data_IF_327054130865
#
_entry.id   IF_327054130865
#
_cell.length_a   1.000
_cell.length_b   1.000
_cell.length_c   1.000
_cell.angle_alpha   90.00
_cell.angle_beta   90.00
_cell.angle_gamma   90.00
#
_symmetry.space_group_name_H-M   'P 1'
#
loop_
_entity.id
_entity.type
_entity.pdbx_description
1 polymer ?
#
# COMPACT_ATOMS: atom_id res chain seq x y z
N UNK A 1 4.76 20.06 -11.58
CA UNK A 1 5.47 21.35 -11.53
C UNK A 1 4.89 22.79 -11.02
N UNK A 2 3.79 22.72 -10.72
CA UNK A 2 3.05 23.88 -10.73
C UNK A 2 2.02 23.62 -9.09
N UNK A 3 2.51 22.39 -8.43
CA UNK A 3 1.47 22.27 -7.23
C UNK A 3 2.49 22.74 -6.41
N UNK A 4 1.35 24.14 -5.28
CA UNK A 4 2.01 23.99 -3.98
C UNK A 4 1.89 23.41 -3.01
N UNK A 5 1.58 22.04 -3.06
CA UNK A 5 1.91 21.04 -2.09
C UNK A 5 2.47 19.60 -2.88
N UNK A 6 2.67 18.85 -1.54
CA UNK A 6 3.43 17.49 -2.38
C UNK A 6 2.45 16.82 -3.33
N UNK A 7 2.51 16.40 -4.11
CA UNK A 7 1.99 15.37 -4.84
C UNK A 7 2.60 14.20 -5.21
N UNK A 8 1.72 13.35 -4.95
CA UNK A 8 1.83 11.59 -5.05
C UNK A 8 0.99 10.81 -5.78
N UNK A 9 1.98 9.89 -6.37
CA UNK A 9 1.08 8.44 -7.10
C UNK A 9 1.46 6.95 -6.55
N UNK A 10 0.49 6.49 -7.92
CA UNK A 10 0.53 4.89 -7.29
C UNK A 10 0.82 4.76 -8.91
N UNK A 11 2.17 4.21 -8.96
CA UNK A 11 3.37 3.96 -9.81
C UNK A 11 2.30 2.55 -10.95
N UNK A 12 2.45 1.69 -10.45
CA UNK A 12 1.34 0.57 -10.67
C UNK A 12 0.33 0.50 -11.36
N UNK A 13 -0.43 1.74 -11.17
CA UNK A 13 -1.23 1.71 -12.34
C UNK A 13 -1.26 2.19 -13.51
N UNK A 14 0.02 3.12 -13.96
CA UNK A 14 0.71 3.53 -15.06
C UNK A 14 1.45 1.84 -15.51
N UNK A 15 1.82 1.22 -14.84
CA UNK A 15 2.65 0.67 -15.63
C UNK A 15 1.82 -0.83 -15.91
N UNK A 16 0.83 -0.59 -15.37
CA UNK A 16 -0.71 -2.07 -15.93
C UNK A 16 -1.03 -1.01 -17.47
N UNK A 17 -1.22 -0.12 -17.36
CA UNK A 17 -2.01 1.11 -18.13
C UNK A 17 -0.69 0.61 -19.80
N UNK A 18 0.02 0.60 -19.42
CA UNK A 18 1.65 0.23 -20.52
C UNK A 18 1.43 -0.79 -20.94
N UNK A 19 0.62 -2.34 -20.42
CA UNK A 19 0.69 -3.23 -20.66
C UNK A 19 -0.93 -3.96 -20.75
N UNK A 20 -1.47 -2.73 -20.94
CA UNK A 20 -3.16 -2.77 -21.74
C UNK A 20 -4.00 -3.49 -20.05
N UNK A 21 -4.29 -3.13 -19.42
CA UNK A 21 -4.43 -3.83 -18.20
C UNK A 21 -3.83 -5.45 -17.83
N UNK A 22 -3.20 -5.69 -18.70
CA UNK A 22 -2.64 -7.20 -18.36
C UNK A 22 -1.69 -7.87 -17.26
N UNK A 23 -2.25 -8.39 -16.11
CA UNK A 23 -1.54 -8.00 -14.87
C UNK A 23 -0.33 -9.20 -15.00
N UNK A 24 -0.56 -10.69 -15.74
CA UNK A 24 0.04 -11.18 -16.40
C UNK A 24 1.58 -10.70 -17.01
N UNK A 25 1.33 -9.78 -17.16
CA UNK A 25 2.59 -9.11 -18.40
C UNK A 25 3.47 -7.60 -17.43
N UNK A 26 2.93 -7.49 -16.47
CA UNK A 26 3.43 -6.50 -15.50
C UNK A 26 5.02 -7.34 -15.15
N UNK A 27 5.89 -6.80 -14.74
CA UNK A 27 7.54 -6.95 -14.60
C UNK A 27 8.37 -6.32 -13.85
N UNK A 28 9.02 -6.52 -13.51
CA UNK A 28 10.22 -5.45 -12.15
C UNK A 28 10.72 -4.37 -13.27
N UNK A 29 11.08 -4.79 -14.58
CA UNK A 29 11.90 -3.87 -15.71
C UNK A 29 11.02 -2.74 -16.14
N UNK A 30 9.51 -3.16 -16.14
CA UNK A 30 8.29 -2.21 -16.79
C UNK A 30 8.05 -1.13 -15.23
N UNK A 31 8.02 -1.85 -14.17
CA UNK A 31 7.60 -1.33 -13.28
C UNK A 31 8.54 -0.03 -12.73
N UNK A 32 10.14 -0.84 -13.12
CA UNK A 32 10.89 0.55 -12.65
C UNK A 32 11.32 1.30 -13.69
N UNK A 33 10.99 1.25 -14.97
CA UNK A 33 11.10 2.12 -15.87
C UNK A 33 10.38 3.67 -15.53
N UNK A 34 9.00 2.98 -15.29
CA UNK A 34 7.28 3.49 -14.76
C UNK A 34 8.30 4.44 -13.68
N UNK A 35 8.47 4.01 -12.75
CA UNK A 35 8.94 4.58 -11.77
C UNK A 35 10.05 5.98 -11.63
N UNK A 36 10.77 5.59 -12.30
CA UNK A 36 11.53 6.48 -12.96
C UNK A 36 11.12 7.48 -13.22
N UNK A 37 10.37 7.29 -14.60
CA UNK A 37 9.42 8.31 -15.40
C UNK A 37 8.69 9.23 -14.50
N UNK A 38 8.66 8.53 -13.44
CA UNK A 38 7.94 9.63 -12.64
C UNK A 38 8.39 10.25 -11.95
N UNK A 39 9.19 9.62 -11.48
CA UNK A 39 10.18 10.36 -10.68
C UNK A 39 10.67 11.81 -11.55
N UNK A 40 11.19 11.63 -12.35
CA UNK A 40 11.31 12.53 -13.39
C UNK A 40 10.50 13.66 -13.71
N UNK A 41 9.08 13.34 -13.82
CA UNK A 41 8.22 14.17 -14.00
C UNK A 41 8.42 15.17 -11.99
N UNK A 42 9.13 14.71 -11.46
CA UNK A 42 8.65 15.44 -10.06
C UNK A 42 7.17 15.51 -9.07
N UNK A 43 7.20 14.11 -8.92
CA UNK A 43 6.41 13.30 -8.10
C UNK A 43 6.83 13.42 -6.34
N UNK A 44 6.55 13.42 -5.44
CA UNK A 44 7.39 14.13 -4.44
C UNK A 44 7.12 12.46 -3.47
N UNK A 45 6.43 11.80 -3.81
CA UNK A 45 6.09 10.10 -3.15
C UNK A 45 5.35 9.35 -3.74
N UNK A 46 5.73 8.18 -3.72
CA UNK A 46 4.73 6.92 -4.06
C UNK A 46 4.07 6.25 -3.31
N UNK A 47 2.67 5.86 -3.64
CA UNK A 47 2.20 4.32 -2.55
C UNK A 47 2.56 3.35 -3.69
N UNK A 48 3.28 2.46 -2.66
CA UNK A 48 3.84 1.24 -3.34
C UNK A 48 3.39 0.37 -1.66
N UNK A 49 2.63 -0.73 -2.97
CA UNK A 49 2.10 -2.16 -2.34
C UNK A 49 3.18 -2.93 -1.82
N UNK A 50 4.02 -2.95 -1.38
CA UNK A 50 5.52 -3.93 -0.94
C UNK A 50 5.17 -5.11 -0.53
N UNK A 51 4.08 -4.75 0.76
CA UNK A 51 3.35 -5.30 1.81
C UNK A 51 3.00 -6.66 1.42
N UNK A 52 2.31 -6.75 0.17
CA UNK A 52 1.56 -7.81 -0.41
C UNK A 52 3.00 -8.78 -0.45
N UNK A 53 2.78 -10.33 0.31
CA UNK A 53 3.29 -11.14 -0.11
C UNK A 53 2.92 -12.61 -0.41
N UNK A 54 2.88 -13.27 -1.26
CA UNK A 54 2.57 -14.43 -1.71
C UNK A 54 2.18 -15.52 -0.98
N UNK A 55 3.08 -15.37 0.20
CA UNK A 55 2.28 -16.31 1.68
C UNK A 55 1.36 -15.83 1.97
N UNK A 56 1.01 -14.36 2.15
CA UNK A 56 -0.27 -13.53 2.82
C UNK A 56 -1.72 -13.46 2.03
N UNK A 57 -1.63 -13.85 0.65
CA UNK A 57 -2.57 -13.63 -0.08
C UNK A 57 -3.98 -14.05 0.36
N UNK A 58 -3.68 -15.82 0.31
CA UNK A 58 -4.41 -16.65 1.15
C UNK A 58 -4.99 -16.71 2.25
N UNK A 59 -4.80 -15.66 3.19
CA UNK A 59 -5.28 -15.11 4.40
C UNK A 59 -6.60 -14.36 4.30
N UNK A 60 -6.75 -13.41 3.12
CA UNK A 60 -7.95 -12.75 2.87
C UNK A 60 -9.03 -13.28 1.96
N UNK A 61 -8.44 -14.98 2.38
CA UNK A 61 -9.58 -15.75 1.14
C UNK A 61 -11.24 -16.33 2.58
N UNK A 62 -11.58 -15.81 2.95
CA UNK A 62 -12.75 -15.98 3.86
C UNK A 62 -12.94 -14.72 4.33
N UNK A 63 -12.71 -13.74 3.69
CA UNK A 63 -13.22 -12.26 3.86
C UNK A 63 -14.82 -11.74 2.98
N UNK A 64 -15.39 -11.14 3.79
CA UNK A 64 -16.71 -10.68 3.47
C UNK A 64 -16.80 -9.57 2.04
N UNK A 65 -15.38 -8.90 2.20
CA UNK A 65 -15.27 -7.82 1.18
C UNK A 65 -13.82 -8.37 0.15
N UNK A 66 -13.37 -9.16 0.59
CA UNK A 66 -11.85 -9.54 -0.54
C UNK A 66 -10.90 -8.70 -0.21
N UNK A 67 -10.69 -8.49 -1.08
CA UNK A 67 -8.96 -7.18 -1.16
C UNK A 67 -9.91 -5.99 -1.91
N UNK A 68 -9.87 -5.23 -1.49
CA UNK A 68 -10.38 -4.17 -2.16
C UNK A 68 -9.66 -2.85 -2.45
N UNK A 69 -8.19 -3.38 -1.94
CA UNK A 69 -6.97 -2.29 -2.43
C UNK A 69 -6.79 -2.96 -3.89
N UNK A 70 -7.07 -1.62 -4.76
CA UNK A 70 -6.67 -1.89 -6.58
C UNK A 70 -5.30 -2.58 -6.44
N UNK A 71 -4.22 -1.37 -5.48
CA UNK A 71 -2.94 -2.10 -5.94
C UNK A 71 -3.01 -3.25 -5.09
N UNK A 72 -3.29 -3.43 -4.26
CA UNK A 72 -2.96 -4.56 -3.04
C UNK A 72 -3.94 -6.09 -4.17
N UNK A 73 -4.70 -5.78 -4.57
CA UNK A 73 -5.68 -6.98 -5.63
C UNK A 73 -5.16 -7.05 -7.06
N UNK A 74 -4.29 -5.88 -7.58
CA UNK A 74 -3.16 -6.34 -8.68
C UNK A 74 -2.03 -7.13 -8.73
N UNK A 75 -1.45 -6.76 -7.30
CA UNK A 75 -0.31 -7.79 -6.95
C UNK A 75 -0.50 -9.03 -5.96
N UNK A 76 -1.56 -9.05 -5.80
CA UNK A 76 -2.24 -10.31 -4.95
C UNK A 76 -2.14 -10.94 -6.39
N UNK A 77 -2.98 -10.72 -7.56
CA UNK A 77 -3.39 -11.28 -8.58
C UNK A 77 -2.45 -11.59 -9.13
N UNK A 78 -1.19 -11.05 -9.41
CA UNK A 78 0.52 -11.40 -9.73
C UNK A 78 0.98 -12.50 -9.62
N UNK A 79 1.21 -12.12 -8.27
CA UNK A 79 2.00 -13.29 -7.19
C UNK A 79 1.20 -14.65 -7.72
N UNK A 80 -0.16 -14.56 -7.48
CA UNK A 80 -1.15 -16.31 -7.80
C UNK A 80 -1.02 -16.74 -8.82
N UNK A 81 -0.82 -15.74 -10.00
CA UNK A 81 -0.54 -16.21 -12.05
C UNK A 81 0.74 -16.66 -11.62
N UNK A 82 1.73 -16.21 -11.60
CA UNK A 82 3.25 -16.62 -11.66
C UNK A 82 3.55 -17.41 -10.51
N UNK A 83 2.75 -18.04 -9.70
CA UNK A 83 3.14 -18.53 -8.28
C UNK A 83 4.43 -18.32 -7.30
N UNK A 84 5.02 -16.84 -7.66
CA UNK A 84 5.81 -16.34 -7.23
C UNK A 84 5.85 -14.93 -6.06
N UNK A 85 6.98 -15.01 -5.27
CA UNK A 85 6.70 -13.43 -4.78
C UNK A 85 6.64 -12.38 -5.61
N UNK A 86 5.75 -11.40 -4.88
CA UNK A 86 5.56 -9.74 -5.14
C UNK A 86 7.12 -9.37 -5.71
N UNK A 87 7.68 -8.73 -6.74
CA UNK A 87 8.56 -8.03 -7.49
C UNK A 87 8.59 -7.16 -6.55
N UNK A 88 7.91 -6.16 -6.16
CA UNK A 88 7.44 -5.15 -5.09
C UNK A 88 8.38 -5.03 -3.80
N UNK A 89 8.18 -6.14 -3.43
CA UNK A 89 8.60 -6.69 -2.07
C UNK A 89 10.53 -7.36 -2.61
N UNK A 90 10.53 -8.21 -3.92
CA UNK A 90 11.67 -8.74 -3.83
C UNK A 90 12.68 -7.49 -3.99
N UNK A 91 12.38 -6.21 -5.28
CA UNK A 91 13.06 -5.25 -5.73
C UNK A 91 13.09 -4.10 -4.60
N UNK A 92 12.68 -4.24 -3.40
CA UNK A 92 12.05 -3.17 -2.83
C UNK A 92 13.74 -2.28 -2.62
N UNK A 93 14.19 -2.91 -1.95
CA UNK A 93 15.69 -2.30 -1.70
C UNK A 93 16.51 -1.37 -3.10
N UNK A 94 15.98 -1.90 -4.03
CA UNK A 94 16.38 -0.97 -5.86
C UNK A 94 15.41 -0.19 -5.75
N UNK A 95 14.10 -0.29 -5.60
CA UNK A 95 13.24 0.66 -5.42
C UNK A 95 13.43 2.03 -4.35
N UNK A 96 14.23 1.67 -3.58
CA UNK A 96 14.65 2.94 -2.62
C UNK A 96 16.03 3.63 -2.72
N UNK A 97 16.79 2.87 -3.48
CA UNK A 97 18.07 3.23 -4.46
C UNK A 97 17.67 4.34 -5.00
N UNK A 98 16.40 4.16 -6.41
CA UNK A 98 15.70 4.96 -6.65
C UNK A 98 15.01 6.48 -5.96
N UNK A 99 14.41 5.83 -5.49
CA UNK A 99 13.71 6.95 -4.45
C UNK A 99 15.00 8.03 -3.83
N UNK A 100 15.16 7.39 -3.04
CA UNK A 100 16.57 8.53 -2.34
C UNK A 100 17.56 9.46 -3.66
N UNK A 101 17.66 8.49 -4.89
CA UNK A 101 18.59 9.66 -5.95
C UNK A 101 17.60 10.44 -6.62
N UNK A 102 16.48 10.80 -6.31
CA UNK A 102 15.57 11.54 -6.58
C UNK A 102 15.02 12.36 -5.15
N UNK A 103 15.19 11.85 -3.91
CA UNK A 103 14.54 12.48 -3.12
C UNK A 103 13.19 12.70 -2.72
N UNK A 104 12.55 11.20 -3.16
CA UNK A 104 11.03 10.97 -3.37
C UNK A 104 10.82 9.75 -1.75
N UNK A 105 9.46 10.47 -1.47
CA UNK A 105 9.12 9.25 -0.27
C UNK A 105 8.52 8.17 -1.11
N UNK A 106 8.31 7.36 0.47
CA UNK A 106 7.77 5.96 -0.13
C UNK A 106 6.11 6.09 1.17
N UNK A 107 5.20 5.75 0.25
CA UNK A 107 3.78 5.75 1.12
C UNK A 107 3.81 3.88 1.43
N UNK A 108 3.98 3.17 2.18
CA UNK A 108 3.73 2.04 2.02
C UNK A 108 2.44 1.47 2.03
N UNK A 109 1.92 1.30 0.96
CA UNK A 109 0.12 0.89 0.74
C UNK A 109 -0.37 -0.40 1.37
N UNK A 110 -1.58 0.08 2.02
CA UNK A 110 -2.22 -1.12 3.04
C UNK A 110 -3.08 -2.05 1.88
N UNK A 111 -2.40 -2.94 0.75
CA UNK A 111 -2.66 -3.65 -0.05
C UNK A 111 -3.98 -4.85 0.87
N UNK A 112 -3.60 -5.33 2.00
CA UNK A 112 -5.03 -6.07 2.67
C UNK A 112 -5.77 -5.47 3.75
N UNK A 113 -5.57 -4.04 3.32
CA UNK A 113 -7.07 -3.48 4.54
C UNK A 113 -8.30 -4.32 4.11
N UNK A 114 -9.02 -3.58 5.19
CA UNK A 114 -10.16 -4.49 5.50
C UNK A 114 -10.75 -3.55 4.75
N UNK A 115 -12.23 -4.20 3.71
CA UNK A 115 -13.15 -3.20 2.80
C UNK A 115 -14.46 -2.78 3.75
N UNK A 116 -14.71 -3.96 4.99
CA UNK A 116 -15.88 -3.05 5.64
C UNK A 116 -15.33 -3.70 7.80
N UNK A 117 -15.99 -3.73 8.28
CA UNK A 117 -16.10 -3.76 9.76
C UNK A 117 -15.78 -5.63 10.17
N UNK A 118 -16.69 -6.22 9.45
CA UNK A 118 -16.40 -7.89 9.78
C UNK A 118 -14.86 -7.89 9.69
N UNK A 119 -13.86 -7.67 8.70
CA UNK A 119 -12.84 -7.78 8.15
C UNK A 119 -11.90 -7.22 8.74
N UNK A 120 -12.31 -6.56 9.30
CA UNK A 120 -11.07 -5.40 10.43
C UNK A 120 -10.30 -5.98 11.26
N UNK A 121 -9.04 -5.62 11.53
CA UNK A 121 -8.24 -6.23 12.27
C UNK A 121 -7.67 -7.78 12.26
N UNK A 122 -8.15 -8.67 10.74
CA UNK A 122 -8.21 -9.91 10.79
C UNK A 122 -6.19 -10.26 10.38
N UNK A 123 -6.26 -10.96 10.36
CA UNK A 123 -4.73 -11.74 9.94
C UNK A 123 -4.06 -11.47 8.88
N UNK A 124 -4.94 -11.26 7.61
CA UNK A 124 -4.53 -10.36 6.65
C UNK A 124 -3.78 -9.05 6.57
N UNK A 125 -4.95 -8.02 7.39
CA UNK A 125 -3.90 -6.92 7.34
C UNK A 125 -3.32 -7.00 8.11
N UNK A 126 -3.15 -7.36 9.47
CA UNK A 126 -1.63 -7.63 10.48
C UNK A 126 -0.73 -8.11 9.64
N UNK A 127 -0.64 -9.21 8.81
CA UNK A 127 0.37 -10.05 8.39
C UNK A 127 1.01 -9.14 7.04
N UNK A 128 0.26 -8.03 7.07
CA UNK A 128 0.82 -7.22 5.67
C UNK A 128 1.34 -5.75 6.67
N UNK A 129 0.80 -5.92 7.75
CA UNK A 129 0.80 -4.33 8.62
C UNK A 129 2.68 -4.80 9.15
N UNK A 130 3.19 -6.36 9.49
CA UNK A 130 4.35 -7.15 10.11
C UNK A 130 5.76 -6.87 9.01
N UNK A 131 5.03 -6.80 7.75
CA UNK A 131 5.75 -6.71 6.39
C UNK A 131 5.85 -5.48 6.22
N UNK A 132 5.47 -4.64 6.53
CA UNK A 132 4.92 -2.94 6.46
C UNK A 132 6.35 -2.21 7.12
N UNK A 133 6.49 -3.48 8.68
CA UNK A 133 7.44 -2.40 9.34
C UNK A 133 8.51 -2.90 9.26
N UNK A 134 9.00 -4.47 8.34
CA UNK A 134 9.99 -4.79 7.96
C UNK A 134 10.15 -3.37 7.25
N UNK A 135 9.77 -3.47 5.88
CA UNK A 135 9.78 -2.13 4.97
C UNK A 135 10.22 -0.96 5.10
N UNK A 136 9.60 -0.37 6.25
CA UNK A 136 10.20 0.58 7.03
C UNK A 136 11.65 1.38 7.41
N UNK A 137 12.13 -0.36 7.91
CA UNK A 137 13.26 -0.54 8.50
C UNK A 137 14.37 -0.31 7.49
N UNK A 138 13.72 -0.76 6.09
CA UNK A 138 14.42 -1.13 4.68
C UNK A 138 14.56 0.29 4.23
N UNK A 139 13.48 0.99 4.05
CA UNK A 139 13.60 2.36 3.52
C UNK A 139 14.71 3.18 4.21
N UNK A 140 14.36 3.26 5.99
CA UNK A 140 15.68 4.05 6.67
C UNK A 140 16.24 4.09 6.41
N UNK A 141 17.23 2.84 6.44
CA UNK A 141 18.59 2.00 5.60
C UNK A 141 18.93 3.00 4.84
N UNK A 142 18.58 2.94 3.62
CA UNK A 142 18.46 3.66 2.35
C UNK A 142 18.14 5.48 2.46
N UNK A 143 17.81 5.43 3.54
CA UNK A 143 17.69 7.10 3.72
C UNK A 143 16.42 7.87 2.87
N UNK A 144 15.31 6.90 2.62
CA UNK A 144 14.37 7.01 1.94
C UNK A 144 13.29 7.63 3.25
N UNK A 145 12.55 8.34 3.17
CA UNK A 145 11.70 8.95 4.35
C UNK A 145 10.23 7.81 3.87
N UNK A 146 9.99 7.34 4.68
CA UNK A 146 8.47 5.90 4.82
C UNK A 146 7.66 6.68 5.82
N UNK A 147 6.50 6.68 5.41
CA UNK A 147 5.63 6.32 5.53
C UNK A 147 4.13 5.18 5.70
N UNK A 148 3.08 4.93 6.41
CA UNK A 148 2.55 4.05 6.41
C UNK A 148 1.23 4.05 6.11
N UNK A 149 0.56 3.92 5.27
CA UNK A 149 -1.00 4.13 5.09
C UNK A 149 -1.74 3.05 6.17
N UNK A 150 -2.97 2.95 6.54
CA UNK A 150 -3.64 2.32 7.37
C UNK A 150 -5.15 2.26 6.97
N UNK A 151 -5.82 1.08 7.62
CA UNK A 151 -7.50 1.11 7.35
C UNK A 151 -8.28 2.00 7.65
N UNK A 152 -8.69 1.90 6.76
CA UNK A 152 -10.07 3.54 7.00
C UNK A 152 -11.46 2.56 7.89
N UNK A 153 -11.67 1.11 7.64
CA UNK A 153 -12.67 0.61 7.86
C UNK A 153 -12.41 -0.50 9.49
N UNK A 154 -12.31 0.24 10.24
CA UNK A 154 -12.02 -0.32 11.75
C UNK A 154 -12.95 0.43 12.55
N UNK A 155 -13.58 -0.54 13.04
CA UNK A 155 -14.91 0.12 14.39
C UNK A 155 -13.89 0.70 15.59
N UNK A 156 -14.54 1.82 16.24
CA UNK A 156 -14.19 2.83 16.86
C UNK A 156 -13.67 1.62 18.25
N UNK A 157 -13.94 1.19 18.78
CA UNK A 157 -13.63 -0.02 19.97
C UNK A 157 -12.24 -0.40 19.39
N UNK A 158 -11.56 -0.97 17.93
CA UNK A 158 -10.60 -1.77 17.57
C UNK A 158 -9.39 -0.49 16.89
N UNK A 159 -9.65 0.52 17.63
CA UNK A 159 -8.76 2.27 16.54
C UNK A 159 -7.58 1.79 17.32
N UNK A 160 -7.62 1.68 18.87
CA UNK A 160 -6.47 1.84 19.53
C UNK A 160 -5.53 0.96 19.53
N UNK A 161 -6.21 -0.72 19.24
CA UNK A 161 -5.28 -1.71 19.25
C UNK A 161 -5.03 -1.77 18.08
N UNK A 162 -5.73 -1.09 17.28
CA UNK A 162 -4.75 -1.00 15.52
C UNK A 162 -3.62 -0.01 15.32
N UNK A 163 -3.60 1.01 16.39
CA UNK A 163 -2.74 2.46 15.97
C UNK A 163 -1.22 1.77 17.41
N UNK A 164 -1.78 1.45 18.47
CA UNK A 164 -0.74 0.52 19.25
C UNK A 164 -0.14 -0.11 18.59
N UNK A 165 -0.68 -1.42 17.51
CA UNK A 165 0.01 -1.74 17.14
C UNK A 165 0.94 -1.76 15.59
N UNK A 166 0.33 -0.62 15.15
CA UNK A 166 1.21 0.07 13.75
C UNK A 166 2.11 0.77 14.39
N UNK A 167 2.32 1.59 15.67
CA UNK A 167 3.26 2.14 16.22
C UNK A 167 4.45 1.21 16.73
N UNK A 168 3.97 0.22 17.22
CA UNK A 168 4.65 -1.28 18.08
C UNK A 168 5.43 -1.60 16.58
N UNK A 169 4.55 -1.89 15.41
CA UNK A 169 5.39 -2.94 14.54
C UNK A 169 5.78 -2.18 13.25
N UNK A 170 5.53 -1.01 13.10
CA UNK A 170 5.87 0.12 11.96
C UNK A 170 6.79 1.18 12.98
N UNK A 171 7.97 0.75 13.89
CA UNK A 171 8.53 1.76 14.46
C UNK A 171 8.31 2.90 14.43
N UNK A 172 7.25 3.44 14.38
CA UNK A 172 6.93 4.81 14.87
C UNK A 172 6.78 5.82 13.73
N UNK A 173 6.45 4.92 12.50
CA UNK A 173 6.93 5.27 11.48
C UNK A 173 5.56 6.27 11.21
N UNK A 174 5.26 7.22 10.46
CA UNK A 174 4.07 8.37 10.25
C UNK A 174 2.87 7.47 10.18
N UNK A 175 2.08 7.63 10.28
CA UNK A 175 0.65 6.37 9.81
C UNK A 175 -0.73 7.75 9.67
N UNK A 176 -1.18 7.27 8.47
CA UNK A 176 -2.14 8.01 7.82
C UNK A 176 -3.39 6.68 7.38
N UNK A 177 -4.64 7.14 7.63
CA UNK A 177 -5.86 6.30 7.46
C UNK A 177 -7.05 7.14 6.35
N UNK A 178 -7.84 6.65 5.64
CA UNK A 178 -8.82 7.29 5.40
C UNK A 178 -9.69 7.33 6.65
N UNK A 179 -9.28 6.77 7.31
CA UNK A 179 -10.57 7.69 8.85
C UNK A 179 -11.55 7.26 9.34
N UNK A 180 -12.13 7.15 10.38
CA UNK A 180 -13.69 6.68 10.87
C UNK A 180 -14.53 7.53 9.77
N UNK A 181 -13.86 8.89 9.18
CA UNK A 181 -14.47 9.48 8.34
C UNK A 181 -15.06 8.28 7.09
N UNK A 182 -14.60 7.35 6.48
CA UNK A 182 -14.49 6.68 5.19
C UNK A 182 -15.58 5.88 5.76
N UNK A 183 -16.05 5.43 6.86
CA UNK A 183 -17.43 4.69 7.16
C UNK A 183 -18.23 5.47 7.35
N UNK A 184 -17.75 6.88 8.21
CA UNK A 184 -18.74 7.84 8.18
C UNK A 184 -19.78 8.72 6.72
N UNK A 185 -18.43 8.63 5.76
CA UNK A 185 -18.60 9.31 4.19
C UNK A 185 -19.66 7.77 3.69
N UNK A 186 -19.21 6.95 3.86
CA UNK A 186 -20.17 5.81 3.15
C UNK A 186 -21.91 5.38 3.89
N UNK A 187 -21.71 5.51 4.88
CA UNK A 187 -22.68 4.96 6.27
C UNK A 187 -23.59 6.09 6.96
N UNK A 188 -22.88 6.81 7.53
CA UNK A 188 -23.34 7.73 8.39
C UNK A 188 -23.66 9.50 7.83
N UNK A 189 -22.69 10.16 6.70
CA UNK A 189 -22.77 10.80 6.17
C UNK A 189 -24.01 10.48 4.86
N UNK A 190 -24.27 9.36 4.54
CA UNK A 190 -25.29 9.19 3.41
C UNK A 190 -27.06 9.71 3.97
N UNK A 191 -26.46 9.16 5.11
CA UNK A 191 -27.84 9.78 6.03
C UNK A 191 -28.39 10.68 6.86
N UNK A 192 -27.16 11.58 6.89
CA UNK A 192 -27.04 12.86 7.48
C UNK A 192 -27.60 14.01 6.18
N UNK A 193 -28.01 13.78 5.12
CA UNK A 193 -28.01 14.13 3.47
C UNK A 193 -29.01 14.33 3.04
N UNK A 194 -30.17 13.24 3.78
CA UNK A 194 -31.65 13.23 3.51
C UNK A 194 -32.63 14.01 4.67
#
# INVERSE_FOLDING_TARGET
RNSPVPVGTVPIYQALEKVSGRVEDLSWELYRDTLIEQCEQGVDYFTIHAGIRRQNVHLADGRLCGIVSRGGSIMSKWCLLHDRESFLYEHFDDICDILAQYDVAVSLGDGLRPGCIADANDRAQFAELDTMGELVLRARAKNVQAFVEGPGHVPMHKIRENMERQIDHCHNAPFYTLGPIAVSYTHLRAHETE
#
